data_IF_777164169261
#
_entry.id   IF_777164169261
#
_cell.length_a   1.000
_cell.length_b   1.000
_cell.length_c   1.000
_cell.angle_alpha   90.00
_cell.angle_beta   90.00
_cell.angle_gamma   90.00
#
_symmetry.space_group_name_H-M   'P 1'
#
loop_
_entity.id
_entity.type
_entity.pdbx_description
1 polymer ?
#
# COMPACT_ATOMS: atom_id res chain seq x y z
N UNK A 1 -33.53 -27.79 6.19
CA UNK A 1 -32.37 -28.33 5.63
C UNK A 1 -31.67 -27.25 4.34
N UNK A 2 -30.72 -26.24 5.47
CA UNK A 2 -30.08 -25.03 4.53
C UNK A 2 -28.72 -26.30 3.70
N UNK A 3 -28.73 -25.84 2.65
CA UNK A 3 -27.64 -26.58 1.58
C UNK A 3 -26.26 -26.33 1.63
N UNK A 4 -25.22 -26.85 1.81
CA UNK A 4 -23.87 -26.88 2.02
C UNK A 4 -23.68 -25.64 0.78
N UNK A 5 -23.07 -24.75 0.55
CA UNK A 5 -22.92 -23.67 -0.57
C UNK A 5 -21.99 -24.66 -1.29
N UNK A 6 -22.36 -24.81 -2.26
CA UNK A 6 -21.67 -25.45 -3.80
C UNK A 6 -20.70 -25.10 -3.87
N UNK A 7 -19.45 -25.24 -3.46
CA UNK A 7 -17.87 -24.93 -3.67
C UNK A 7 -17.99 -24.39 -4.94
N UNK A 8 -17.76 -23.13 -5.64
CA UNK A 8 -17.39 -23.40 -6.88
C UNK A 8 -16.01 -23.36 -7.20
N UNK A 9 -15.50 -24.45 -7.55
CA UNK A 9 -13.70 -25.05 -7.65
C UNK A 9 -13.07 -23.95 -9.31
N UNK A 10 -14.53 -23.66 -9.95
CA UNK A 10 -14.37 -22.69 -11.12
C UNK A 10 -13.87 -21.13 -10.74
N UNK A 11 -14.49 -20.85 -10.04
CA UNK A 11 -14.49 -19.60 -9.60
C UNK A 11 -12.67 -19.46 -8.49
N UNK A 12 -12.37 -20.76 -7.38
CA UNK A 12 -11.53 -20.71 -6.44
C UNK A 12 -10.34 -21.16 -7.18
N UNK A 13 -10.69 -22.09 -8.91
CA UNK A 13 -8.89 -21.91 -9.58
C UNK A 13 -8.89 -20.25 -10.32
N UNK A 14 -9.86 -19.96 -10.92
CA UNK A 14 -9.69 -18.88 -11.40
C UNK A 14 -8.78 -17.40 -10.36
N UNK A 15 -9.36 -17.37 -9.14
CA UNK A 15 -8.51 -16.80 -8.00
C UNK A 15 -7.44 -16.99 -8.02
N UNK A 16 -6.69 -18.29 -7.84
CA UNK A 16 -5.60 -19.21 -7.54
C UNK A 16 -4.62 -18.61 -8.36
N UNK A 17 -5.26 -18.53 -10.16
CA UNK A 17 -4.55 -18.17 -11.01
C UNK A 17 -4.15 -16.48 -10.78
N UNK A 18 -5.05 -16.19 -10.91
CA UNK A 18 -4.82 -14.09 -11.03
C UNK A 18 -3.90 -14.22 -9.60
N UNK A 19 -3.94 -14.65 -8.23
CA UNK A 19 -2.67 -14.53 -7.30
C UNK A 19 -1.69 -14.68 -7.81
N UNK A 20 -1.35 -15.96 -8.40
CA UNK A 20 -0.24 -16.42 -9.14
C UNK A 20 0.77 -15.28 -10.23
N UNK A 21 -0.84 -14.80 -10.82
CA UNK A 21 0.07 -14.29 -12.06
C UNK A 21 0.58 -12.43 -11.04
N UNK A 22 -0.16 -12.13 -10.41
CA UNK A 22 0.27 -10.64 -9.05
C UNK A 22 1.39 -11.03 -8.89
N UNK A 23 1.89 -12.26 -8.34
CA UNK A 23 2.74 -12.71 -7.06
C UNK A 23 3.93 -12.72 -8.46
N UNK A 24 3.55 -12.81 -9.39
CA UNK A 24 5.27 -12.90 -10.48
C UNK A 24 5.16 -11.62 -10.96
N UNK A 25 4.23 -10.75 -10.87
CA UNK A 25 4.24 -9.40 -11.39
C UNK A 25 5.13 -8.49 -10.21
N UNK A 26 4.91 -8.89 -8.71
CA UNK A 26 5.53 -7.98 -7.87
C UNK A 26 7.24 -8.64 -7.70
N UNK A 27 7.49 -10.05 -8.79
CA UNK A 27 8.79 -10.42 -8.42
C UNK A 27 9.03 -9.77 -9.42
N UNK A 28 8.84 -9.22 -10.28
CA UNK A 28 9.52 -8.61 -11.85
C UNK A 28 9.53 -7.05 -11.62
N UNK A 29 8.48 -6.52 -10.77
CA UNK A 29 8.21 -5.28 -10.13
C UNK A 29 9.99 -5.24 -9.42
N UNK A 30 10.00 -5.58 -8.40
CA UNK A 30 11.21 -6.19 -7.54
C UNK A 30 12.50 -5.94 -8.30
N UNK A 31 13.03 -6.90 -9.46
CA UNK A 31 13.58 -7.34 -9.81
C UNK A 31 14.12 -5.89 -11.10
N UNK A 32 13.23 -5.59 -11.44
CA UNK A 32 13.67 -4.38 -13.10
C UNK A 32 12.60 -3.23 -13.01
N UNK A 33 11.53 -2.81 -11.48
CA UNK A 33 10.96 -1.54 -11.38
C UNK A 33 9.98 -2.08 -12.74
N UNK A 34 8.76 -1.25 -11.83
CA UNK A 34 7.40 -1.78 -12.44
C UNK A 34 7.33 -1.30 -13.48
N UNK A 35 7.60 -0.43 -14.75
CA UNK A 35 7.45 0.10 -15.73
C UNK A 35 8.38 -1.32 -16.80
N UNK A 36 9.04 -1.99 -16.34
CA UNK A 36 9.65 -3.43 -17.19
C UNK A 36 8.71 -4.14 -17.33
N UNK A 37 7.56 -4.60 -16.39
CA UNK A 37 6.74 -5.48 -16.43
C UNK A 37 6.04 -5.45 -18.10
N UNK A 38 6.39 -6.93 -18.31
CA UNK A 38 5.59 -7.32 -19.93
C UNK A 38 4.77 -8.73 -19.83
N UNK A 39 3.54 -8.73 -20.62
CA UNK A 39 2.79 -9.22 -20.07
C UNK A 39 3.26 -10.96 -21.02
N UNK A 40 4.46 -11.12 -21.62
CA UNK A 40 4.97 -11.69 -22.18
C UNK A 40 5.53 -12.66 -21.22
N UNK A 41 6.31 -11.41 -20.55
CA UNK A 41 7.28 -12.49 -19.89
C UNK A 41 6.48 -12.67 -18.32
N UNK A 42 5.85 -12.51 -18.11
CA UNK A 42 4.80 -12.28 -17.24
C UNK A 42 3.96 -13.41 -17.46
N UNK A 43 3.32 -13.89 -18.62
CA UNK A 43 2.81 -15.26 -19.28
C UNK A 43 3.61 -16.28 -18.88
N UNK A 44 4.88 -16.42 -19.43
CA UNK A 44 6.17 -17.08 -19.73
C UNK A 44 6.56 -17.51 -18.36
N UNK A 45 6.41 -16.51 -17.04
CA UNK A 45 7.11 -16.66 -15.68
C UNK A 45 5.48 -17.60 -14.60
N UNK A 46 4.51 -17.72 -15.18
CA UNK A 46 3.56 -18.07 -14.80
C UNK A 46 3.16 -19.45 -15.65
N UNK A 47 3.83 -19.80 -16.51
CA UNK A 47 3.92 -21.06 -17.28
C UNK A 47 2.60 -21.19 -18.59
N UNK A 48 1.99 -19.48 -18.82
CA UNK A 48 0.67 -19.66 -19.42
C UNK A 48 1.06 -19.20 -20.68
N UNK A 49 0.63 -19.04 -21.97
CA UNK A 49 0.90 -18.42 -23.46
C UNK A 49 0.23 -17.04 -23.00
N UNK A 50 0.61 -16.15 -23.74
CA UNK A 50 0.24 -14.54 -23.19
C UNK A 50 -1.09 -14.65 -23.96
N UNK A 51 -2.14 -15.14 -25.07
CA UNK A 51 -3.68 -14.74 -24.73
C UNK A 51 -4.07 -15.92 -23.88
N UNK A 52 -3.73 -16.31 -22.92
CA UNK A 52 -4.77 -16.70 -21.85
C UNK A 52 -4.81 -16.04 -20.55
N UNK A 53 -3.62 -15.41 -20.44
CA UNK A 53 -3.36 -14.17 -19.39
C UNK A 53 -4.65 -13.37 -19.74
N UNK A 54 -4.88 -12.83 -20.64
CA UNK A 54 -5.88 -11.87 -21.43
C UNK A 54 -7.27 -12.65 -20.79
N UNK A 55 -7.68 -13.82 -20.46
CA UNK A 55 -8.75 -14.08 -19.61
C UNK A 55 -8.73 -14.23 -18.42
N UNK A 56 -7.42 -13.53 -17.63
CA UNK A 56 -7.57 -13.18 -16.18
C UNK A 56 -7.81 -11.55 -15.99
N UNK A 57 -7.12 -10.62 -16.86
CA UNK A 57 -6.41 -9.80 -16.64
C UNK A 57 -6.71 -8.74 -17.94
N UNK A 58 -7.25 -7.94 -18.20
CA UNK A 58 -7.86 -7.36 -19.62
C UNK A 58 -7.06 -6.31 -20.28
N UNK A 59 -5.87 -6.49 -19.74
CA UNK A 59 -4.92 -5.44 -20.11
C UNK A 59 -3.54 -5.24 -18.75
N UNK A 60 -2.77 -4.86 -18.95
CA UNK A 60 -1.07 -4.38 -17.94
C UNK A 60 -1.77 -3.42 -17.30
N UNK A 61 -2.74 -2.62 -17.22
CA UNK A 61 -3.08 -2.07 -16.48
C UNK A 61 -4.00 -2.21 -15.56
N UNK A 62 -5.30 -3.02 -16.09
CA UNK A 62 -5.62 -3.87 -15.34
C UNK A 62 -4.33 -4.76 -13.97
N UNK A 63 -3.65 -5.06 -14.51
CA UNK A 63 -2.33 -6.07 -13.38
C UNK A 63 -2.02 -4.73 -12.61
N UNK A 64 -1.88 -3.61 -12.95
CA UNK A 64 -1.32 -3.00 -12.31
C UNK A 64 -2.27 -2.87 -11.22
N UNK A 65 -3.52 -2.28 -11.74
CA UNK A 65 -4.90 -2.04 -10.51
C UNK A 65 -5.38 -3.09 -9.51
N UNK A 66 -4.93 -4.16 -9.83
CA UNK A 66 -4.82 -5.28 -9.17
C UNK A 66 -3.88 -5.22 -8.15
N UNK A 67 -2.66 -5.29 -8.64
CA UNK A 67 -1.36 -5.19 -7.29
C UNK A 67 -1.85 -3.36 -6.74
N UNK A 68 -2.13 -2.59 -6.94
CA UNK A 68 -2.74 -1.19 -6.32
C UNK A 68 -3.54 -1.45 -5.05
N UNK A 69 -4.44 -2.22 -5.73
CA UNK A 69 -6.03 -2.54 -5.15
C UNK A 69 -5.20 -3.66 -3.69
N UNK A 70 -4.00 -4.54 -3.54
CA UNK A 70 -3.45 -5.43 -3.10
C UNK A 70 -2.67 -4.95 -1.82
N UNK A 71 -1.53 -3.87 -2.22
CA UNK A 71 -1.09 -3.37 -1.47
C UNK A 71 -1.38 -2.31 -0.74
N UNK A 72 -2.85 -1.66 -1.34
CA UNK A 72 -3.59 -0.50 -0.26
C UNK A 72 -4.29 -1.53 0.69
N UNK A 73 -5.02 -2.87 0.19
CA UNK A 73 -5.26 -4.02 1.15
C UNK A 73 -4.43 -4.16 2.46
N UNK A 74 -2.93 -4.49 1.83
CA UNK A 74 -1.88 -5.08 2.58
C UNK A 74 -1.46 -4.00 4.26
N UNK A 75 -1.77 -2.82 3.14
CA UNK A 75 -1.41 -1.54 4.14
C UNK A 75 -2.98 -1.78 5.00
N UNK A 76 -4.09 -1.44 4.97
CA UNK A 76 -4.82 -1.53 5.15
C UNK A 76 -4.90 -2.21 6.83
N UNK A 77 -4.58 -3.61 6.83
CA UNK A 77 -4.20 -4.51 7.54
C UNK A 77 -3.64 -4.51 8.71
N UNK A 78 -2.27 -4.02 8.00
CA UNK A 78 -1.37 -3.41 8.87
C UNK A 78 -1.74 -2.34 9.60
N UNK A 79 -2.28 -1.63 9.11
CA UNK A 79 -2.37 -0.23 9.96
C UNK A 79 -3.56 -0.38 10.64
N UNK A 80 -4.57 -1.44 10.66
CA UNK A 80 -5.85 -1.76 11.30
C UNK A 80 -5.30 -2.85 12.20
N UNK A 81 -4.33 -3.52 12.36
CA UNK A 81 -3.72 -4.00 13.45
C UNK A 81 -3.00 -3.63 14.32
N UNK A 82 -1.99 -2.45 13.94
CA UNK A 82 -1.73 -1.52 14.72
C UNK A 82 -2.20 -0.73 15.82
N UNK A 83 -3.93 -0.41 15.30
CA UNK A 83 -4.78 0.49 15.91
C UNK A 83 -5.70 -0.62 16.95
N UNK A 84 -5.44 -2.00 17.01
CA UNK A 84 -6.28 -2.68 17.88
C UNK A 84 -5.35 -2.39 19.75
N UNK A 85 -4.51 -2.07 19.16
CA UNK A 85 -3.85 -1.52 20.40
C UNK A 85 -3.58 0.13 20.51
N UNK A 86 -4.44 0.68 20.78
CA UNK A 86 -4.67 2.03 20.75
C UNK A 86 -3.53 2.38 21.67
N UNK A 87 -2.70 3.44 21.36
CA UNK A 87 -1.61 4.40 22.15
C UNK A 87 -2.28 5.43 23.01
N UNK A 88 -1.51 5.27 24.46
CA UNK A 88 -2.23 6.12 25.00
C UNK A 88 -1.23 7.43 25.23
N UNK A 89 -2.82 8.30 24.53
CA UNK A 89 -2.32 10.43 24.10
C UNK A 89 -1.54 9.65 23.04
N UNK A 90 -1.60 12.01 22.74
CA UNK A 90 -1.57 12.19 20.97
C UNK A 90 -0.61 11.53 20.41
N UNK A 91 0.52 11.86 21.03
CA UNK A 91 2.16 11.96 20.89
C UNK A 91 2.23 10.34 20.34
N UNK A 92 1.81 9.54 21.40
CA UNK A 92 1.60 8.02 21.17
C UNK A 92 1.20 7.26 19.72
N UNK A 93 0.11 7.65 19.67
CA UNK A 93 -0.71 7.63 18.33
C UNK A 93 -0.46 8.14 17.23
N UNK A 94 -0.05 8.85 16.80
CA UNK A 94 1.18 9.62 15.94
C UNK A 94 2.38 8.87 15.62
N UNK A 95 2.98 8.74 16.97
CA UNK A 95 4.46 7.92 16.45
C UNK A 95 3.73 6.56 16.55
N UNK A 96 3.13 5.72 16.49
CA UNK A 96 2.40 4.55 16.33
C UNK A 96 2.24 4.42 15.01
N UNK A 97 1.54 5.35 14.26
CA UNK A 97 0.74 5.03 12.67
C UNK A 97 2.17 5.44 11.95
N UNK A 98 2.98 6.38 12.39
CA UNK A 98 4.22 7.17 11.27
C UNK A 98 4.77 5.81 11.59
N UNK A 99 5.35 5.40 12.50
CA UNK A 99 6.35 4.14 12.23
C UNK A 99 5.51 3.05 11.76
N UNK A 100 4.34 2.28 11.93
CA UNK A 100 3.50 1.09 11.06
C UNK A 100 4.00 1.72 9.36
N UNK A 101 3.39 3.26 9.25
CA UNK A 101 3.60 3.21 7.82
C UNK A 101 4.65 3.68 7.02
N UNK A 102 5.42 4.02 7.96
CA UNK A 102 6.92 3.81 7.85
C UNK A 102 7.67 2.79 7.37
N UNK A 103 7.51 1.38 8.40
CA UNK A 103 8.50 0.17 8.33
C UNK A 103 7.17 -0.73 7.14
N UNK A 104 6.25 -0.41 6.85
CA UNK A 104 5.50 -0.82 5.84
C UNK A 104 6.08 -0.36 4.15
N UNK A 105 6.04 0.88 4.41
CA UNK A 105 6.42 1.58 3.15
C UNK A 105 8.16 1.43 2.45
N UNK A 106 8.49 1.20 3.70
CA UNK A 106 10.28 1.33 2.83
C UNK A 106 10.56 -0.33 2.91
N UNK A 107 9.94 -1.20 3.62
CA UNK A 107 9.79 -2.45 3.26
C UNK A 107 9.85 -3.25 1.62
N UNK A 108 9.49 -2.33 0.67
CA UNK A 108 9.22 -3.09 -0.59
C UNK A 108 9.24 -1.53 -1.70
N UNK A 109 10.06 -0.96 -2.25
CA UNK A 109 10.54 0.13 -3.14
C UNK A 109 9.47 -0.17 -4.16
N UNK A 110 8.93 -1.10 -4.60
CA UNK A 110 8.43 -0.85 -6.15
C UNK A 110 6.82 -1.20 -5.43
N UNK A 111 6.86 -1.50 -4.24
CA UNK A 111 5.17 -1.46 -3.64
C UNK A 111 4.85 -0.26 -3.26
N UNK A 112 5.76 0.44 -2.66
CA UNK A 112 5.82 2.01 -2.32
C UNK A 112 5.39 2.79 -3.58
N UNK A 113 6.20 2.62 -4.20
CA UNK A 113 6.20 3.13 -6.05
C UNK A 113 5.01 3.48 -6.67
N UNK A 114 4.39 1.94 -6.64
CA UNK A 114 3.16 1.69 -7.36
C UNK A 114 2.23 2.72 -5.98
N UNK A 115 1.92 2.39 -4.80
CA UNK A 115 0.83 2.96 -4.12
C UNK A 115 1.00 4.44 -4.02
N UNK A 116 2.28 5.57 -3.77
CA UNK A 116 2.10 6.89 -3.91
C UNK A 116 3.16 7.55 -4.92
N UNK A 117 3.22 6.99 -6.00
CA UNK A 117 4.57 7.74 -6.74
C UNK A 117 3.86 7.15 -8.44
N UNK A 118 3.10 8.43 -9.14
CA UNK A 118 2.99 8.09 -10.74
C UNK A 118 4.07 7.95 -11.35
N UNK A 119 5.01 6.55 -11.19
CA UNK A 119 6.01 6.25 -12.14
C UNK A 119 5.55 5.64 -13.35
N UNK A 120 4.36 5.14 -13.50
CA UNK A 120 3.97 4.44 -14.76
C UNK A 120 2.83 5.37 -15.65
N UNK A 121 3.57 5.54 -16.35
CA UNK A 121 2.79 6.64 -17.66
C UNK A 121 1.59 5.79 -17.98
N UNK A 122 0.72 6.12 -17.89
CA UNK A 122 -1.09 6.10 -18.69
C UNK A 122 -1.39 5.22 -17.45
N UNK A 123 -1.22 4.92 -16.41
CA UNK A 123 -1.86 4.58 -15.41
C UNK A 123 -2.10 5.16 -14.07
N UNK A 124 -3.84 5.09 -14.34
CA UNK A 124 -4.39 5.61 -12.95
C UNK A 124 -5.33 4.35 -12.68
N UNK A 125 -5.55 4.26 -11.29
CA UNK A 125 -5.80 3.44 -10.47
C UNK A 125 -7.55 3.38 -10.89
N UNK A 126 -8.41 2.24 -10.74
CA UNK A 126 -9.96 2.60 -10.89
C UNK A 126 -10.39 3.06 -9.53
N UNK A 127 -11.68 3.76 -9.69
CA UNK A 127 -12.11 4.19 -8.66
C UNK A 127 -12.27 3.07 -7.25
N UNK A 128 -12.19 1.59 -7.58
CA UNK A 128 -12.99 0.78 -6.71
C UNK A 128 -11.48 0.55 -6.02
N UNK A 129 -9.88 0.43 -6.49
CA UNK A 129 -8.88 0.37 -6.17
C UNK A 129 -8.79 1.36 -5.27
N UNK A 130 -8.95 2.59 -5.91
CA UNK A 130 -8.29 3.91 -4.88
C UNK A 130 -9.39 4.06 -4.05
N UNK A 131 -10.62 3.28 -3.92
CA UNK A 131 -11.15 3.27 -2.79
C UNK A 131 -10.62 2.86 -1.40
N UNK A 132 -9.74 2.11 -2.05
CA UNK A 132 -8.88 0.73 -0.34
C UNK A 132 -7.99 2.06 0.14
N UNK A 133 -7.22 3.05 -0.73
CA UNK A 133 -6.18 4.30 -0.47
C UNK A 133 -7.01 5.38 0.83
N UNK A 134 -8.20 5.30 0.14
CA UNK A 134 -9.61 6.32 0.98
C UNK A 134 -9.71 5.52 2.26
N UNK A 135 -10.53 4.48 2.36
CA UNK A 135 -10.49 3.49 3.56
C UNK A 135 -9.03 3.59 4.60
N UNK A 136 -7.77 3.76 4.37
CA UNK A 136 -6.91 3.50 4.59
C UNK A 136 -6.62 5.11 5.70
N UNK A 137 -6.86 6.01 4.77
CA UNK A 137 -6.60 7.44 5.57
C UNK A 137 -8.18 7.85 6.30
N UNK A 138 -9.27 7.46 6.01
CA UNK A 138 -10.39 7.27 7.27
C UNK A 138 -10.01 6.51 8.27
N UNK A 139 -9.78 5.34 7.96
CA UNK A 139 -8.58 4.77 9.29
C UNK A 139 -8.32 5.73 10.00
N UNK A 140 -6.95 5.99 9.37
CA UNK A 140 -5.94 6.99 10.19
C UNK A 140 -6.57 8.15 10.97
N UNK A 141 -7.48 8.99 9.70
CA UNK A 141 -8.63 10.43 10.93
C UNK A 141 -9.49 9.41 11.78
N UNK A 142 -9.97 8.63 11.72
CA UNK A 142 -11.04 8.14 12.84
C UNK A 142 -9.53 7.77 14.18
N UNK A 143 -9.05 7.16 14.17
CA UNK A 143 -7.77 6.43 15.33
C UNK A 143 -7.08 8.18 15.99
N UNK A 144 -6.78 9.04 15.25
CA UNK A 144 -6.31 10.53 15.61
C UNK A 144 -7.39 11.46 15.87
N UNK A 145 -8.36 11.63 15.41
CA UNK A 145 -9.85 12.45 16.19
C UNK A 145 -9.80 12.48 17.41
N UNK A 146 -9.98 11.20 18.19
CA UNK A 146 -9.89 11.08 19.76
C UNK A 146 -9.10 11.81 20.56
N UNK A 147 -7.42 12.07 19.85
CA UNK A 147 -6.38 12.94 20.31
C UNK A 147 -6.70 14.22 19.69
N UNK A 148 -7.70 14.70 19.43
CA UNK A 148 -8.18 16.17 19.13
C UNK A 148 -7.66 16.88 17.32
N UNK A 149 -6.81 15.77 16.67
CA UNK A 149 -6.47 15.64 15.49
C UNK A 149 -7.88 15.58 14.31
N UNK A 150 -8.02 17.10 14.08
CA UNK A 150 -9.83 16.30 13.69
C UNK A 150 -9.48 17.54 11.75
N UNK A 151 -8.68 18.70 12.13
CA UNK A 151 -8.67 19.03 10.82
C UNK A 151 -7.65 18.32 9.66
N UNK A 152 -8.31 18.29 8.76
CA UNK A 152 -7.84 17.72 7.46
C UNK A 152 -6.62 18.43 6.61
N UNK A 153 -5.95 19.87 6.98
CA UNK A 153 -4.70 20.61 6.70
C UNK A 153 -3.70 19.90 7.64
N UNK A 154 -4.19 19.06 8.76
CA UNK A 154 -3.13 18.12 10.40
C UNK A 154 -2.89 17.29 9.61
N UNK A 155 -3.79 16.43 9.05
CA UNK A 155 -3.63 15.04 8.67
C UNK A 155 -2.81 15.36 7.33
N UNK A 156 -3.14 15.98 6.11
CA UNK A 156 -2.26 16.36 5.26
C UNK A 156 -1.00 16.57 5.56
N UNK A 157 -0.58 17.30 6.34
CA UNK A 157 0.52 17.41 7.00
C UNK A 157 1.31 16.57 7.38
N UNK A 158 1.05 15.61 8.08
CA UNK A 158 1.33 14.78 8.89
C UNK A 158 1.57 13.64 8.22
N UNK A 159 1.01 13.11 6.85
CA UNK A 159 0.76 12.36 5.69
C UNK A 159 1.79 12.97 5.16
N UNK A 160 2.46 14.04 4.96
CA UNK A 160 3.41 14.89 3.64
C UNK A 160 4.84 14.76 4.46
N UNK A 161 4.58 14.60 6.28
CA UNK A 161 6.08 15.29 6.46
C UNK A 161 6.35 13.13 6.77
N UNK A 162 5.43 12.25 7.19
CA UNK A 162 5.73 10.82 7.15
C UNK A 162 6.41 10.44 5.57
N UNK A 163 5.78 10.89 4.64
CA UNK A 163 5.72 10.52 3.19
C UNK A 163 7.25 10.72 2.55
N UNK A 164 7.96 12.32 3.16
CA UNK A 164 8.71 13.20 2.91
C UNK A 164 10.51 12.11 3.27
N UNK A 165 9.95 11.77 4.62
CA UNK A 165 10.86 10.95 5.41
C UNK A 165 11.24 9.21 4.58
N UNK A 166 10.11 8.46 4.16
CA UNK A 166 9.73 7.73 3.54
C UNK A 166 10.66 7.78 2.05
N UNK A 167 10.32 8.53 1.45
CA UNK A 167 11.14 8.54 -0.01
C UNK A 167 12.28 9.07 0.12
N UNK A 168 13.22 10.00 0.95
CA UNK A 168 14.25 10.36 1.30
C UNK A 168 15.00 8.91 2.00
N UNK A 169 14.33 7.93 2.71
CA UNK A 169 14.92 6.75 3.35
C UNK A 169 15.59 5.95 2.03
N UNK A 170 14.23 6.17 1.04
CA UNK A 170 14.18 4.83 0.13
C UNK A 170 15.42 5.36 -1.04
N UNK A 171 15.44 6.51 -1.31
CA UNK A 171 16.21 7.07 -2.28
C UNK A 171 17.54 7.51 -1.50
N UNK A 172 18.07 7.49 -0.59
CA UNK A 172 19.49 7.97 0.11
C UNK A 172 20.23 7.28 0.86
N UNK A 173 18.96 5.98 1.62
CA UNK A 173 19.91 5.40 2.68
C UNK A 173 18.76 3.97 2.47
N UNK A 174 18.59 3.26 1.08
CA UNK A 174 17.81 1.93 0.90
C UNK A 174 18.33 0.96 2.32
N UNK A 175 17.50 0.24 2.57
CA UNK A 175 17.80 -0.77 3.62
C UNK A 175 18.57 -0.21 5.14
N UNK A 176 19.19 0.92 5.08
CA UNK A 176 19.82 1.17 6.34
C UNK A 176 18.22 2.64 7.13
N UNK A 177 18.89 3.12 8.20
CA UNK A 177 18.21 3.78 9.13
C UNK A 177 17.91 5.28 9.57
N UNK A 178 18.67 5.86 7.91
CA UNK A 178 19.57 6.98 8.19
C UNK A 178 17.99 8.55 8.73
N UNK A 179 16.95 8.00 8.35
CA UNK A 179 15.66 8.78 7.59
C UNK A 179 14.83 8.38 8.49
N UNK A 180 14.57 7.04 8.65
CA UNK A 180 14.01 6.31 9.86
C UNK A 180 14.21 6.81 11.52
N UNK A 181 15.28 6.65 11.90
CA UNK A 181 15.76 7.41 12.84
C UNK A 181 15.08 8.37 13.21
N UNK A 182 14.73 9.29 12.67
CA UNK A 182 14.41 10.91 13.11
C UNK A 182 12.99 11.05 13.14
N UNK A 183 12.17 9.74 12.45
CA UNK A 183 10.47 9.77 12.46
C UNK A 183 9.68 10.27 13.90
N UNK A 184 10.43 9.85 14.92
CA UNK A 184 9.81 10.36 16.17
C UNK A 184 10.38 11.57 16.30
N UNK A 185 11.20 12.11 15.83
CA UNK A 185 11.84 13.82 16.30
C UNK A 185 10.85 14.48 15.69
N UNK A 186 10.69 14.06 14.29
CA UNK A 186 9.64 14.70 13.35
C UNK A 186 8.07 14.85 13.73
N UNK A 187 7.59 13.24 13.95
CA UNK A 187 6.58 13.43 14.83
C UNK A 187 6.00 14.49 15.98
N UNK A 188 7.45 14.59 16.85
CA UNK A 188 7.56 15.56 17.97
C UNK A 188 7.28 17.27 17.41
N UNK A 189 8.10 17.25 16.57
CA UNK A 189 8.14 19.01 15.63
C UNK A 189 6.56 18.72 15.27
N UNK A 190 5.48 17.78 14.69
CA UNK A 190 4.54 18.42 14.71
C UNK A 190 3.88 18.42 15.44
N UNK A 191 3.25 17.39 16.02
CA UNK A 191 2.43 17.73 18.11
C UNK A 191 2.91 18.86 18.68
N UNK A 192 4.00 19.31 18.99
CA UNK A 192 4.14 20.56 19.28
C UNK A 192 3.60 21.73 18.75
N UNK A 193 3.34 21.60 17.22
CA UNK A 193 2.63 22.86 16.65
C UNK A 193 1.07 22.74 16.23
N UNK A 194 0.32 21.42 16.64
CA UNK A 194 -0.82 21.24 16.55
C UNK A 194 -1.80 22.07 17.63
N UNK A 195 -1.27 22.77 18.53
CA UNK A 195 -1.61 23.39 19.74
C UNK A 195 -1.44 25.27 19.56
N UNK A 196 -0.49 25.52 17.98
CA UNK A 196 -0.46 26.88 18.48
C UNK A 196 -1.83 27.25 17.16
#
# INVERSE_FOLDING_TARGET
MLGTPIRDRVAERRLATQREILDAAWAMARERGLSQITLRELARRVGMQAPSLYSHFASKNAIYDAMFAQAWTECLEVMSAAAENPARGRRAALRLFARTFFDFAVSDLARHQLMNQRTIVGFDPSNESYAVSVAVLDMLRNNLAPHGITRQQDIDLYVALVGGLIDAQLANDPGGDRWGRLLNRTVDMFDHNLGT
#
